data_IF_179875264474
#
_entry.id   IF_179875264474
#
_cell.length_a   1.000
_cell.length_b   1.000
_cell.length_c   1.000
_cell.angle_alpha   90.00
_cell.angle_beta   90.00
_cell.angle_gamma   90.00
#
_symmetry.space_group_name_H-M   'P 1'
#
loop_
_entity.id
_entity.type
_entity.pdbx_description
1 polymer ?
#
# COMPACT_ATOMS: atom_id res chain seq x y z
N UNK A 1 -28.51 -2.56 5.80
CA UNK A 1 -28.00 -3.15 3.73
C UNK A 1 -27.74 -4.43 4.65
N UNK A 2 -27.86 -5.06 3.20
CA UNK A 2 -27.88 -6.83 3.64
C UNK A 2 -26.45 -6.97 2.70
N UNK A 3 -26.41 -8.23 3.60
CA UNK A 3 -25.00 -8.99 3.21
C UNK A 3 -24.97 -9.23 1.98
N UNK A 4 -25.49 -9.82 1.11
CA UNK A 4 -25.56 -10.23 0.13
C UNK A 4 -25.25 -8.90 -1.33
N UNK A 5 -25.81 -8.04 -0.67
CA UNK A 5 -25.78 -6.67 -1.63
C UNK A 5 -24.26 -6.24 -1.71
N UNK A 6 -23.62 -6.30 -0.40
CA UNK A 6 -22.32 -6.26 0.04
C UNK A 6 -21.12 -6.91 -0.99
N UNK A 7 -21.91 -8.25 -0.86
CA UNK A 7 -21.26 -9.43 -1.77
C UNK A 7 -21.30 -9.23 -3.18
N UNK A 8 -21.91 -8.70 -3.70
CA UNK A 8 -22.36 -8.64 -5.22
C UNK A 8 -21.12 -7.30 -5.30
N UNK A 9 -21.74 -6.22 -4.54
CA UNK A 9 -20.82 -5.28 -4.57
C UNK A 9 -19.22 -5.43 -4.85
N UNK A 10 -18.67 -6.18 -3.84
CA UNK A 10 -17.09 -6.58 -3.60
C UNK A 10 -16.83 -7.00 -4.78
N UNK A 11 -17.68 -8.38 -5.67
CA UNK A 11 -17.71 -9.46 -6.46
C UNK A 11 -17.27 -8.49 -7.47
N UNK A 12 -18.21 -7.49 -7.76
CA UNK A 12 -18.43 -6.76 -9.06
C UNK A 12 -17.06 -5.40 -9.01
N UNK A 13 -16.64 -4.95 -8.30
CA UNK A 13 -15.45 -4.08 -8.10
C UNK A 13 -14.17 -5.25 -8.62
N UNK A 14 -13.98 -5.90 -7.87
CA UNK A 14 -12.86 -7.09 -7.38
C UNK A 14 -12.45 -8.03 -8.77
N UNK A 15 -13.13 -7.75 -9.94
CA UNK A 15 -13.15 -8.63 -10.88
C UNK A 15 -11.68 -9.12 -10.70
N UNK A 16 -11.92 -10.82 -11.16
CA UNK A 16 -10.91 -11.77 -11.14
C UNK A 16 -10.00 -12.10 -9.94
N UNK A 17 -11.06 -11.40 -9.15
CA UNK A 17 -10.31 -11.97 -7.29
C UNK A 17 -11.12 -13.11 -7.08
N UNK A 18 -10.50 -13.72 -6.07
CA UNK A 18 -10.89 -15.10 -5.43
C UNK A 18 -12.02 -14.96 -4.46
N UNK A 19 -12.84 -14.43 -4.05
CA UNK A 19 -13.71 -13.88 -3.25
C UNK A 19 -14.70 -14.89 -2.64
N UNK A 20 -14.48 -15.19 -1.22
CA UNK A 20 -15.19 -15.99 -0.72
C UNK A 20 -15.91 -15.18 1.16
N UNK A 21 -17.28 -15.89 1.30
CA UNK A 21 -18.13 -15.46 2.12
C UNK A 21 -17.88 -15.76 3.48
N UNK A 22 -16.97 -15.59 4.79
CA UNK A 22 -17.15 -16.26 5.98
C UNK A 22 -18.12 -16.13 6.89
N UNK A 23 -19.37 -16.74 6.79
CA UNK A 23 -20.29 -16.90 7.27
C UNK A 23 -20.04 -16.88 9.20
N UNK A 24 -19.12 -17.20 9.25
CA UNK A 24 -18.94 -17.12 11.09
C UNK A 24 -18.63 -16.52 11.66
N UNK A 25 -17.38 -15.65 10.87
CA UNK A 25 -17.33 -14.07 11.13
C UNK A 25 -17.72 -13.15 10.64
N UNK A 26 -18.87 -13.11 9.96
CA UNK A 26 -19.25 -12.05 8.96
C UNK A 26 -18.75 -10.87 8.35
N UNK A 27 -18.11 -12.05 7.88
CA UNK A 27 -16.58 -11.07 6.80
C UNK A 27 -16.56 -11.58 5.33
N UNK A 28 -16.42 -10.66 4.57
CA UNK A 28 -16.11 -11.08 2.71
C UNK A 28 -14.90 -11.03 2.72
N UNK A 29 -14.20 -11.84 2.21
CA UNK A 29 -12.54 -11.71 2.20
C UNK A 29 -12.42 -11.68 -0.12
N UNK A 30 -11.85 -10.87 0.02
CA UNK A 30 -11.31 -11.11 -1.54
C UNK A 30 -10.06 -11.17 -1.77
N UNK A 31 -9.28 -12.32 -2.38
CA UNK A 31 -7.69 -12.35 -2.93
C UNK A 31 -7.67 -12.28 -3.83
N UNK A 32 -6.52 -11.60 -4.50
CA UNK A 32 -5.64 -11.53 -5.50
C UNK A 32 -4.26 -12.32 -5.53
N UNK A 33 -4.46 -13.50 -6.34
CA UNK A 33 -3.19 -14.81 -6.07
C UNK A 33 -1.81 -13.44 -6.99
N UNK A 34 -2.42 -13.00 -8.17
CA UNK A 34 -1.10 -12.67 -8.99
C UNK A 34 -0.44 -11.49 -8.23
N UNK A 35 -1.00 -10.56 -7.16
CA UNK A 35 -0.64 -9.54 -6.68
C UNK A 35 -0.11 -9.75 -5.35
N UNK A 36 -0.95 -10.96 -4.75
CA UNK A 36 -0.87 -11.22 -3.16
C UNK A 36 -1.50 -10.26 -2.08
N UNK A 37 -2.51 -9.77 -2.97
CA UNK A 37 -3.24 -8.90 -1.62
C UNK A 37 -4.50 -9.67 -1.00
N UNK A 38 -4.91 -9.40 -0.17
CA UNK A 38 -6.05 -9.90 0.76
C UNK A 38 -6.66 -8.34 0.83
N UNK A 39 -8.32 -8.48 0.65
CA UNK A 39 -9.07 -7.39 1.20
C UNK A 39 -10.26 -7.98 2.08
N UNK A 40 -10.17 -7.86 3.44
CA UNK A 40 -11.31 -8.19 4.29
C UNK A 40 -11.87 -7.21 4.59
N UNK A 41 -13.84 -7.27 4.36
CA UNK A 41 -14.87 -6.11 4.35
C UNK A 41 -15.16 -7.10 5.60
N UNK A 42 -15.32 -6.29 6.76
CA UNK A 42 -16.74 -6.92 7.77
C UNK A 42 -17.50 -6.57 7.66
N UNK A 43 -18.49 -6.90 8.03
CA UNK A 43 -19.85 -7.21 8.20
C UNK A 43 -20.03 -6.52 8.68
N UNK A 44 -21.16 -5.54 8.69
CA UNK A 44 -21.72 -4.49 9.89
C UNK A 44 -22.53 -5.49 11.13
N UNK A 45 -22.14 -5.23 12.15
CA UNK A 45 -22.88 -5.45 13.35
C UNK A 45 -23.74 -3.66 13.96
N UNK A 46 -23.24 -2.54 13.36
CA UNK A 46 -23.37 -1.30 13.40
C UNK A 46 -23.50 -0.94 12.28
N UNK A 47 -24.10 0.71 12.02
CA UNK A 47 -23.86 1.46 11.32
C UNK A 47 -22.34 1.41 10.12
N UNK A 48 -20.80 0.97 10.53
CA UNK A 48 -19.78 0.61 9.68
C UNK A 48 -19.49 -0.26 9.50
N UNK A 49 -19.22 0.21 8.36
CA UNK A 49 -18.31 -1.35 7.69
C UNK A 49 -16.60 -1.01 7.60
N UNK A 50 -16.13 -2.38 8.02
CA UNK A 50 -14.56 -1.88 8.07
C UNK A 50 -13.83 -2.88 6.58
N UNK A 51 -12.78 -2.24 6.14
CA UNK A 51 -12.25 -2.60 4.93
C UNK A 51 -11.13 -2.58 5.84
N UNK A 52 -10.54 -3.66 5.73
CA UNK A 52 -8.85 -3.74 5.27
C UNK A 52 -8.25 -4.86 4.48
N UNK A 53 -6.97 -4.06 3.90
CA UNK A 53 -6.31 -4.22 3.12
C UNK A 53 -5.24 -4.98 3.26
N UNK A 54 -4.56 -5.96 2.71
CA UNK A 54 -3.75 -6.10 3.68
C UNK A 54 -2.58 -7.52 2.11
N UNK A 55 -1.57 -7.25 1.89
CA UNK A 55 -0.64 -7.38 1.35
C UNK A 55 0.60 -8.47 1.97
N UNK A 56 0.93 -9.80 1.59
CA UNK A 56 1.30 -10.66 2.70
C UNK A 56 2.80 -10.14 3.61
N UNK A 57 2.04 -10.36 4.84
CA UNK A 57 2.81 -9.73 6.01
C UNK A 57 3.68 -8.44 5.88
N UNK A 58 3.48 -7.44 5.17
CA UNK A 58 3.64 -6.20 4.58
C UNK A 58 3.18 -5.17 5.00
N UNK A 59 1.70 -5.09 4.63
CA UNK A 59 1.02 -4.26 4.84
C UNK A 59 -0.38 -3.89 5.25
N UNK A 60 -0.60 -3.14 6.50
CA UNK A 60 -2.66 -3.52 6.90
C UNK A 60 -3.02 -2.13 6.62
N UNK A 61 -3.82 -1.43 5.44
CA UNK A 61 -4.75 -0.80 5.28
C UNK A 61 -5.75 -1.19 6.25
N UNK A 62 -6.66 0.05 6.93
CA UNK A 62 -7.58 -0.11 7.76
C UNK A 62 -8.32 1.09 7.83
N UNK A 63 -9.64 1.22 6.54
CA UNK A 63 -10.67 1.89 6.36
C UNK A 63 -11.98 1.95 7.01
N UNK A 64 -12.42 2.97 7.71
CA UNK A 64 -13.66 2.48 8.48
C UNK A 64 -14.93 2.99 7.48
N UNK A 65 -15.69 2.96 6.78
CA UNK A 65 -17.14 3.13 6.14
C UNK A 65 -18.13 3.70 7.48
N UNK A 66 -18.19 5.11 7.73
CA UNK A 66 -19.69 5.40 8.37
C UNK A 66 -20.74 5.31 7.26
N UNK A 67 -21.34 4.77 7.76
CA UNK A 67 -22.98 4.58 6.94
C UNK A 67 -23.97 4.85 8.07
N UNK A 68 -24.26 5.58 8.73
CA UNK A 68 -25.28 5.73 9.82
C UNK A 68 -26.12 6.86 9.20
N UNK A 69 -25.83 7.57 8.14
CA UNK A 69 -26.16 8.73 7.46
C UNK A 69 -26.51 8.69 6.37
N UNK A 70 -25.61 7.22 5.56
CA UNK A 70 -26.57 6.95 4.47
C UNK A 70 -27.45 6.45 3.87
N UNK A 71 -27.94 6.76 2.67
CA UNK A 71 -28.62 5.50 2.02
C UNK A 71 -27.93 4.10 1.35
N UNK A 72 -28.42 3.01 1.39
CA UNK A 72 -28.41 2.11 1.41
C UNK A 72 -27.38 2.08 -0.32
N UNK A 73 -28.01 2.20 -1.11
CA UNK A 73 -27.34 2.92 -2.69
C UNK A 73 -26.08 4.05 -1.97
N UNK A 74 -26.21 4.99 -1.62
CA UNK A 74 -24.45 5.77 -1.30
C UNK A 74 -24.12 4.61 -0.57
N UNK A 75 -24.22 4.00 -0.18
CA UNK A 75 -22.75 3.12 0.72
C UNK A 75 -22.57 2.50 0.26
N UNK A 76 -23.43 1.55 -0.76
CA UNK A 76 -23.01 0.70 -1.70
C UNK A 76 -21.74 1.31 -2.62
N UNK A 77 -22.47 2.17 -3.12
CA UNK A 77 -21.28 3.30 -3.93
C UNK A 77 -19.80 3.65 -3.52
N UNK A 78 -20.02 4.09 -2.46
CA UNK A 78 -18.93 4.63 -1.81
C UNK A 78 -18.37 3.37 -1.38
N UNK A 79 -18.52 2.17 -0.71
CA UNK A 79 -17.99 0.69 -0.62
C UNK A 79 -17.28 0.41 -2.02
N UNK A 80 -17.95 0.34 -3.14
CA UNK A 80 -17.31 -0.04 -4.61
C UNK A 80 -16.38 1.10 -4.44
N UNK A 81 -16.23 2.52 -4.50
CA UNK A 81 -15.28 3.42 -4.43
C UNK A 81 -14.14 3.26 -3.59
N UNK A 82 -14.09 2.58 -2.18
CA UNK A 82 -13.00 2.17 -1.52
C UNK A 82 -12.49 0.77 -1.78
N UNK A 83 -13.40 -0.04 -2.44
CA UNK A 83 -12.24 -1.38 -3.01
C UNK A 83 -11.83 -1.35 -4.17
N UNK A 84 -12.37 -0.28 -4.72
CA UNK A 84 -11.75 0.13 -6.52
C UNK A 84 -10.50 1.36 -6.11
N UNK A 85 -9.99 2.27 -4.97
CA UNK A 85 -9.35 2.79 -4.55
C UNK A 85 -7.97 2.19 -4.21
N UNK A 86 -6.75 2.55 -5.26
CA UNK A 86 -5.27 1.98 -4.87
C UNK A 86 -5.52 2.33 -3.22
N UNK A 87 -4.20 1.24 -2.42
CA UNK A 87 -3.86 0.98 -1.04
C UNK A 87 -3.43 2.53 -0.82
N UNK A 88 -3.46 3.44 -0.03
CA UNK A 88 -3.33 4.41 0.70
C UNK A 88 -1.59 4.43 0.75
N UNK A 89 -0.95 4.34 -0.58
CA UNK A 89 0.28 4.37 -0.31
C UNK A 89 0.87 4.89 0.73
N UNK A 90 0.66 6.39 1.28
CA UNK A 90 1.04 6.90 2.55
C UNK A 90 0.94 5.77 3.58
N UNK A 91 0.54 4.26 3.74
CA UNK A 91 0.78 3.43 4.98
C UNK A 91 1.76 2.80 4.80
N UNK A 92 2.30 1.93 3.32
CA UNK A 92 3.35 1.07 3.00
C UNK A 92 4.79 2.73 2.75
N UNK A 93 4.09 3.75 2.51
CA UNK A 93 5.43 4.74 2.71
C UNK A 93 6.02 4.54 3.88
N UNK A 94 5.29 4.99 4.78
CA UNK A 94 5.46 5.02 6.78
C UNK A 94 5.64 4.12 7.08
N UNK A 95 5.63 2.90 6.85
CA UNK A 95 6.43 1.71 7.07
C UNK A 95 7.56 1.32 6.29
N UNK A 96 7.83 1.83 4.99
CA UNK A 96 9.52 1.78 4.33
C UNK A 96 10.31 2.96 5.23
N UNK A 97 10.22 3.99 5.37
CA UNK A 97 10.40 5.16 5.94
C UNK A 97 10.95 4.18 7.71
N UNK A 98 9.66 4.26 8.66
CA UNK A 98 10.18 3.04 9.39
C UNK A 98 11.40 2.14 9.53
N UNK A 99 11.04 1.28 8.45
CA UNK A 99 12.58 0.56 8.23
C UNK A 99 13.81 0.94 7.96
N UNK A 100 13.57 2.15 7.19
CA UNK A 100 14.72 2.99 6.74
C UNK A 100 15.22 3.68 8.07
N UNK A 101 14.63 4.49 8.42
CA UNK A 101 15.15 4.66 10.19
C UNK A 101 15.72 3.51 10.84
N UNK A 102 15.00 2.43 11.23
CA UNK A 102 15.45 1.64 11.98
C UNK A 102 16.99 0.90 11.31
N UNK A 103 16.87 0.83 10.39
CA UNK A 103 18.52 -0.19 9.38
C UNK A 103 19.30 1.15 9.88
N UNK A 104 18.95 2.65 9.47
CA UNK A 104 20.29 3.23 10.11
C UNK A 104 20.49 3.56 11.25
N UNK A 105 19.77 3.23 12.31
CA UNK A 105 19.78 3.53 13.88
C UNK A 105 20.33 1.87 13.94
N UNK A 106 20.09 0.72 13.12
CA UNK A 106 21.37 -0.27 13.12
C UNK A 106 22.79 0.10 13.02
N UNK A 107 22.85 0.49 11.68
CA UNK A 107 24.25 1.23 11.19
C UNK A 107 24.72 1.79 12.19
N UNK A 108 24.15 3.03 12.92
CA UNK A 108 25.14 3.75 13.62
C UNK A 108 25.26 2.91 14.87
N UNK A 109 24.27 2.33 15.29
CA UNK A 109 24.58 1.28 17.11
C UNK A 109 25.38 0.36 16.98
N UNK A 110 25.40 -0.67 16.09
CA UNK A 110 25.58 -1.93 16.01
C UNK A 110 26.73 -1.92 15.23
N UNK A 111 27.01 -1.06 14.09
CA UNK A 111 28.16 -1.63 13.30
C UNK A 111 29.22 -0.29 13.13
N UNK A 112 28.84 0.85 13.77
CA UNK A 112 29.64 2.04 14.16
C UNK A 112 29.63 2.75 12.80
N UNK A 113 28.90 2.52 11.72
CA UNK A 113 29.00 3.05 10.42
C UNK A 113 28.07 4.18 10.05
N UNK A 114 28.39 6.11 10.51
CA UNK A 114 27.46 6.80 10.71
C UNK A 114 27.52 7.25 9.22
N UNK A 115 28.21 6.66 8.30
CA UNK A 115 28.44 6.80 6.65
C UNK A 115 27.24 6.25 6.04
N UNK A 116 27.16 4.93 6.59
CA UNK A 116 26.00 3.98 5.56
C UNK A 116 24.69 4.25 6.42
N UNK A 117 24.30 4.95 7.88
CA UNK A 117 23.45 5.12 8.86
C UNK A 117 23.25 6.52 7.81
N UNK A 118 23.52 7.58 7.69
CA UNK A 118 23.09 8.64 6.61
C UNK A 118 23.11 8.35 5.59
N UNK A 119 23.61 7.24 4.85
CA UNK A 119 23.31 7.16 3.58
C UNK A 119 21.93 7.07 3.44
N UNK A 120 21.44 5.71 4.47
CA UNK A 120 20.28 5.23 4.57
C UNK A 120 18.95 6.14 5.01
N UNK A 121 19.19 6.91 5.82
CA UNK A 121 18.42 8.29 5.73
C UNK A 121 18.06 9.21 4.61
N UNK A 122 19.24 9.33 4.42
CA UNK A 122 18.92 10.39 3.04
C UNK A 122 18.30 10.01 1.77
N UNK A 123 18.30 8.71 1.98
CA UNK A 123 17.36 7.16 1.05
C UNK A 123 16.44 7.10 1.45
N UNK A 124 15.72 7.52 2.46
CA UNK A 124 14.28 7.26 2.87
C UNK A 124 13.94 9.02 2.94
N UNK A 125 14.66 9.80 2.95
CA UNK A 125 13.80 11.01 2.64
C UNK A 125 13.34 11.45 0.60
N UNK A 126 14.89 10.54 -0.25
CA UNK A 126 14.60 9.96 -1.51
C UNK A 126 13.15 9.66 -2.06
N UNK A 127 13.10 8.53 -1.00
CA UNK A 127 11.53 7.21 -1.34
C UNK A 127 10.79 8.15 -1.34
N UNK A 128 10.60 9.13 0.06
CA UNK A 128 9.05 9.76 0.34
C UNK A 128 8.90 10.95 -1.06
N UNK A 129 10.15 11.07 -1.49
CA UNK A 129 9.84 12.46 -2.21
C UNK A 129 9.77 11.28 -3.76
N UNK A 130 9.86 10.69 -4.41
CA UNK A 130 9.45 9.93 -5.30
C UNK A 130 8.33 9.14 -5.21
N UNK A 131 7.43 8.88 -3.92
CA UNK A 131 6.69 8.11 -4.16
C UNK A 131 5.07 9.26 -3.50
N UNK A 132 5.71 10.39 -3.44
CA UNK A 132 4.65 11.33 -3.46
C UNK A 132 4.35 12.33 -4.56
N UNK A 133 5.55 12.42 -5.36
CA UNK A 133 5.52 12.39 -7.47
C UNK A 133 4.34 11.18 -7.56
N UNK A 134 4.71 10.06 -7.75
CA UNK A 134 4.47 9.03 -8.06
C UNK A 134 3.01 8.66 -7.68
N UNK A 135 2.24 9.37 -6.61
CA UNK A 135 0.59 9.34 -5.95
C UNK A 135 -0.27 9.56 -7.43
N UNK A 136 0.14 10.17 -8.74
CA UNK A 136 -0.65 10.63 -9.72
C UNK A 136 -0.63 9.51 -10.39
N UNK A 137 0.31 8.59 -10.60
CA UNK A 137 0.61 7.44 -11.39
C UNK A 137 0.22 6.53 -11.24
N UNK A 138 -0.67 5.71 -10.45
CA UNK A 138 -1.01 4.04 -10.17
C UNK A 138 -0.13 3.10 -10.65
N UNK A 139 0.39 3.12 -12.15
CA UNK A 139 1.15 2.19 -13.07
C UNK A 139 2.42 2.40 -12.66
N UNK A 140 3.06 3.06 -11.84
CA UNK A 140 4.11 3.16 -10.83
C UNK A 140 4.09 2.63 -9.88
N UNK A 141 4.63 2.17 -9.35
CA UNK A 141 4.56 1.72 -7.82
C UNK A 141 6.18 1.76 -7.38
N UNK A 142 6.62 2.98 -6.80
CA UNK A 142 7.58 3.03 -6.34
C UNK A 142 8.16 1.85 -5.31
N UNK A 143 7.21 0.95 -4.33
CA UNK A 143 7.86 0.27 -3.45
C UNK A 143 8.29 -1.09 -3.66
N UNK A 144 8.37 -1.29 -4.67
CA UNK A 144 9.22 -2.74 -5.48
C UNK A 144 10.68 -2.03 -5.80
N UNK A 145 10.78 -1.16 -5.93
CA UNK A 145 12.05 -0.64 -6.21
C UNK A 145 12.90 -0.92 -4.86
N UNK A 146 12.03 -0.07 -3.83
CA UNK A 146 12.60 -0.25 -2.54
C UNK A 146 12.51 -0.98 -1.74
N UNK A 147 11.51 -1.94 -2.06
CA UNK A 147 11.34 -3.04 -1.17
C UNK A 147 12.81 -4.48 -1.56
N UNK A 148 13.45 -4.16 -2.53
CA UNK A 148 14.63 -4.85 -3.10
C UNK A 148 15.31 -4.51 -2.80
N UNK A 149 15.82 -3.34 -2.49
CA UNK A 149 16.82 -2.10 -1.81
C UNK A 149 16.96 -2.90 -0.40
N UNK A 150 15.79 -2.59 0.42
CA UNK A 150 16.09 -3.35 2.05
C UNK A 150 16.25 -4.84 2.36
N UNK A 151 16.17 -5.79 1.14
CA UNK A 151 16.31 -7.20 1.05
C UNK A 151 18.02 -7.20 0.12
N UNK A 152 18.40 -5.86 -0.01
CA UNK A 152 19.71 -6.42 -0.78
C UNK A 152 19.52 -7.41 -2.23
N UNK A 153 18.52 -7.89 -2.64
CA UNK A 153 18.47 -8.93 -3.59
C UNK A 153 18.80 -8.37 -4.44
N UNK A 154 18.72 -7.45 -5.21
CA UNK A 154 19.41 -7.39 -6.58
C UNK A 154 20.59 -6.17 -6.78
N UNK A 155 20.78 -5.44 -6.35
CA UNK A 155 21.88 -4.31 -6.13
C UNK A 155 23.47 -4.12 -5.84
N UNK A 156 23.99 -5.52 -5.92
CA UNK A 156 25.33 -5.67 -4.98
C UNK A 156 26.22 -4.48 -5.43
N UNK A 157 25.90 -3.47 -4.99
CA UNK A 157 26.86 -2.24 -5.64
C UNK A 157 26.51 -0.79 -4.75
N UNK A 158 27.12 0.32 -4.70
CA UNK A 158 27.43 0.98 -3.60
C UNK A 158 25.93 2.25 -3.71
N UNK A 159 25.86 3.02 -2.85
CA UNK A 159 25.14 4.35 -2.39
C UNK A 159 24.64 4.94 -3.42
N UNK A 160 25.25 4.96 -4.62
CA UNK A 160 25.95 5.90 -5.80
C UNK A 160 25.13 5.35 -6.63
N UNK A 161 24.92 4.18 -6.84
CA UNK A 161 23.92 2.91 -8.25
C UNK A 161 22.19 3.17 -7.46
N UNK A 162 22.32 3.00 -6.81
CA UNK A 162 20.80 3.65 -5.60
C UNK A 162 19.79 4.76 -6.01
N UNK A 163 21.06 5.79 -5.46
CA UNK A 163 20.63 7.07 -5.75
C UNK A 163 20.25 7.41 -7.04
N UNK A 164 21.05 6.85 -8.20
CA UNK A 164 21.29 7.40 -10.00
C UNK A 164 19.46 6.70 -9.97
N UNK A 165 18.95 5.16 -9.51
CA UNK A 165 18.03 4.52 -9.86
C UNK A 165 16.83 5.31 -9.46
N UNK A 166 16.78 5.71 -8.42
CA UNK A 166 15.44 6.59 -7.89
C UNK A 166 15.60 8.21 -8.56
N UNK A 167 16.40 8.88 -8.59
CA UNK A 167 16.94 9.37 -10.01
C UNK A 167 16.42 9.55 -10.97
N UNK A 168 15.96 8.74 -11.63
CA UNK A 168 15.30 8.26 -13.11
C UNK A 168 14.03 8.20 -12.76
N UNK A 169 13.59 7.46 -11.56
CA UNK A 169 12.33 7.31 -11.80
C UNK A 169 11.66 8.63 -11.54
N UNK A 170 11.92 9.23 -10.78
CA UNK A 170 11.78 11.02 -10.51
C UNK A 170 12.38 11.80 -11.98
N UNK A 171 12.46 11.60 -12.39
CA UNK A 171 12.50 12.33 -14.21
C UNK A 171 11.79 11.59 -14.95
N UNK A 172 11.44 10.12 -14.76
CA UNK A 172 10.58 9.47 -15.56
C UNK A 172 8.66 10.60 -15.14
N UNK A 173 8.77 10.70 -14.10
CA UNK A 173 7.22 11.03 -13.46
C UNK A 173 7.40 12.40 -14.01
N UNK A 174 8.59 13.31 -13.41
CA UNK A 174 8.61 14.70 -14.12
C UNK A 174 8.47 15.05 -15.76
N UNK A 175 8.28 13.67 -16.22
CA UNK A 175 8.44 14.22 -18.00
C UNK A 175 6.76 13.63 -18.55
N UNK A 176 6.41 12.96 -17.52
CA UNK A 176 4.78 12.72 -17.50
C UNK A 176 3.94 13.42 -17.40
N UNK A 177 4.63 14.74 -16.40
CA UNK A 177 3.82 15.59 -15.68
C UNK A 177 3.91 16.84 -16.85
N UNK A 178 4.46 16.47 -17.91
CA UNK A 178 4.49 17.85 -19.08
C UNK A 178 4.29 17.35 -20.24
N UNK A 179 3.86 15.94 -19.99
CA UNK A 179 3.23 15.69 -21.45
C UNK A 179 1.70 16.11 -21.68
#
# INVERSE_FOLDING_TARGET
MKTRDILITVTRTLTGWHVYNDHQFGRITAYDPQAGYEITVNLPGSDTIRIVRTQYELVEDNTVLDTADMGEEQALDELARLLAAPMPRTDRLMRLKDKFEKTAEWCRDTLGDEQEAKDTEDMAEHYMRVCESCNKYPELDPATVFEGWLLGEELGTPYETRRQAASRMLSNVHRLDKE
#
